data_IF_372800078873
#
_entry.id   IF_372800078873
#
_cell.length_a   1.000
_cell.length_b   1.000
_cell.length_c   1.000
_cell.angle_alpha   90.00
_cell.angle_beta   90.00
_cell.angle_gamma   90.00
#
_symmetry.space_group_name_H-M   'P 1'
#
loop_
_entity.id
_entity.type
_entity.pdbx_description
1 polymer ?
#
# COMPACT_ATOMS: atom_id res chain seq x y z
N UNK A 1 21.43 -18.65 0.27
CA UNK A 1 22.06 -17.69 1.34
C UNK A 1 22.41 -16.84 -0.54
N UNK A 2 21.97 -15.93 -0.86
CA UNK A 2 21.56 -14.72 -2.07
C UNK A 2 22.75 -13.66 -1.65
N UNK A 3 23.68 -12.90 -1.93
CA UNK A 3 24.47 -12.29 -1.98
C UNK A 3 24.39 -11.12 -2.87
N UNK A 4 24.15 -10.11 -2.70
CA UNK A 4 24.31 -8.43 -3.55
C UNK A 4 25.51 -7.50 -3.17
N UNK A 5 26.49 -7.33 -4.22
CA UNK A 5 27.29 -6.65 -4.11
C UNK A 5 27.35 -5.16 -5.17
N UNK A 6 28.00 -3.80 -4.36
CA UNK A 6 27.97 -3.08 -5.53
C UNK A 6 26.75 -2.97 -5.95
N UNK A 7 25.48 -2.96 -6.07
CA UNK A 7 24.12 -2.97 -6.42
C UNK A 7 23.98 -0.86 -7.12
N UNK A 8 24.09 -1.08 -8.45
CA UNK A 8 23.53 0.41 -8.85
C UNK A 8 22.19 0.56 -9.50
N UNK A 9 21.09 1.29 -9.70
CA UNK A 9 19.91 1.06 -10.88
C UNK A 9 20.15 2.13 -10.80
N UNK A 10 19.94 2.78 -12.62
CA UNK A 10 20.32 4.10 -12.93
C UNK A 10 18.79 3.91 -14.09
N UNK A 11 18.38 5.14 -14.12
CA UNK A 11 17.49 5.55 -15.61
C UNK A 11 18.50 6.67 -16.31
N UNK A 12 19.24 6.51 -17.57
CA UNK A 12 19.79 7.14 -17.82
C UNK A 12 20.80 7.52 -17.16
N UNK A 13 21.95 8.75 -16.62
CA UNK A 13 22.84 8.65 -16.11
C UNK A 13 22.48 9.02 -14.37
N UNK A 14 21.13 9.20 -13.99
CA UNK A 14 20.64 9.30 -13.03
C UNK A 14 20.32 7.86 -11.76
N UNK A 15 21.09 8.42 -10.96
CA UNK A 15 21.62 6.68 -9.65
C UNK A 15 20.12 6.99 -8.95
N UNK A 16 19.48 6.18 -9.65
CA UNK A 16 18.18 5.63 -8.60
C UNK A 16 18.21 5.27 -7.20
N UNK A 17 19.03 4.26 -7.33
CA UNK A 17 19.46 3.36 -5.81
C UNK A 17 20.89 3.04 -5.81
N UNK A 18 21.68 3.10 -4.82
CA UNK A 18 22.53 2.26 -4.42
C UNK A 18 22.21 1.24 -3.10
N UNK A 19 23.29 0.01 -2.74
CA UNK A 19 23.55 -0.76 -1.98
C UNK A 19 24.35 -1.27 -2.39
N UNK A 20 25.53 -0.60 -1.25
CA UNK A 20 27.12 -1.29 -1.02
C UNK A 20 27.54 -3.01 -0.86
N UNK A 21 26.57 -3.29 -0.20
CA UNK A 21 26.19 -5.04 0.13
C UNK A 21 24.72 -5.21 0.35
N UNK A 22 23.92 -6.36 0.41
CA UNK A 22 22.87 -6.92 0.86
C UNK A 22 23.16 -8.11 0.95
N UNK A 23 22.77 -8.90 1.92
CA UNK A 23 22.77 -10.42 1.41
C UNK A 23 21.28 -10.76 2.46
N UNK A 24 20.93 -11.76 2.01
CA UNK A 24 19.70 -12.68 2.22
C UNK A 24 19.78 -13.89 2.43
N UNK A 25 19.58 -14.23 4.24
CA UNK A 25 19.77 -15.78 4.41
C UNK A 25 18.55 -16.53 4.44
N UNK A 26 18.42 -17.70 4.51
CA UNK A 26 17.55 -18.09 4.73
C UNK A 26 16.58 -18.25 5.97
N UNK A 27 14.84 -18.07 5.82
CA UNK A 27 14.31 -17.95 7.01
C UNK A 27 14.51 -16.61 7.54
N UNK A 28 15.03 -15.63 7.30
CA UNK A 28 15.01 -14.21 7.40
C UNK A 28 13.87 -13.23 7.37
N UNK A 29 13.51 -12.94 8.41
CA UNK A 29 12.51 -11.86 8.25
C UNK A 29 13.57 -10.05 7.98
N UNK A 30 13.20 -9.41 7.17
CA UNK A 30 13.80 -8.36 6.51
C UNK A 30 13.08 -7.33 6.68
N UNK A 31 13.50 -6.07 7.35
CA UNK A 31 12.89 -4.99 6.96
C UNK A 31 12.83 -3.76 6.37
N UNK A 32 12.68 -3.27 5.24
CA UNK A 32 13.38 -2.25 4.28
C UNK A 32 12.24 -0.77 5.08
N UNK A 33 12.70 0.57 5.56
CA UNK A 33 12.11 1.38 5.80
C UNK A 33 12.63 2.48 4.72
N UNK A 34 11.65 3.65 4.55
CA UNK A 34 12.29 4.95 4.02
C UNK A 34 10.98 5.90 3.38
N UNK A 35 10.77 6.86 2.75
CA UNK A 35 10.32 8.11 2.46
C UNK A 35 9.46 7.57 1.32
N UNK A 36 8.10 8.27 1.26
CA UNK A 36 8.19 7.32 -0.34
C UNK A 36 8.46 8.26 -1.39
N UNK A 37 8.49 7.56 -2.65
CA UNK A 37 9.27 7.92 -3.01
C UNK A 37 10.65 7.58 -3.49
N UNK A 38 11.32 7.28 -2.79
CA UNK A 38 12.91 6.88 -2.28
C UNK A 38 13.21 5.91 -2.88
N UNK A 39 12.21 4.76 -3.44
CA UNK A 39 12.87 3.71 -4.50
C UNK A 39 12.31 2.51 -3.48
N UNK A 40 11.92 2.01 -2.51
CA UNK A 40 11.55 0.70 -1.94
C UNK A 40 10.98 -0.08 -2.46
N UNK A 41 9.48 0.18 -3.35
CA UNK A 41 9.74 -0.76 -4.95
C UNK A 41 10.36 -1.31 -5.87
N UNK A 42 11.17 -0.19 -5.81
CA UNK A 42 12.47 -0.45 -7.40
C UNK A 42 13.43 -1.39 -6.43
N UNK A 43 13.87 -1.34 -5.55
CA UNK A 43 14.82 -2.30 -4.58
C UNK A 43 13.83 -3.48 -4.49
N UNK A 44 12.96 -4.11 -3.77
CA UNK A 44 12.08 -4.95 -4.35
C UNK A 44 11.76 -5.77 -5.46
N UNK A 45 11.77 -5.18 -6.04
CA UNK A 45 11.50 -5.72 -7.49
C UNK A 45 13.08 -6.27 -7.93
N UNK A 46 13.97 -5.43 -7.61
CA UNK A 46 15.38 -5.21 -8.27
C UNK A 46 15.48 -7.11 -7.79
N UNK A 47 15.63 -6.93 -6.33
CA UNK A 47 15.62 -8.48 -5.18
C UNK A 47 14.88 -9.94 -5.84
N UNK A 48 13.68 -9.21 -6.21
CA UNK A 48 12.60 -10.26 -6.53
C UNK A 48 12.89 -10.76 -8.34
N UNK A 49 13.67 -10.59 -9.00
CA UNK A 49 14.15 -10.34 -10.51
C UNK A 49 13.08 -9.74 -11.30
N UNK A 50 12.72 -8.74 -10.59
CA UNK A 50 11.02 -8.03 -11.74
C UNK A 50 11.75 -6.81 -12.41
N UNK A 51 13.08 -6.59 -12.40
CA UNK A 51 13.28 -4.98 -13.02
C UNK A 51 13.74 -5.33 -14.47
N UNK A 52 13.48 -6.67 -14.90
CA UNK A 52 14.07 -6.88 -16.58
C UNK A 52 12.26 -6.94 -17.09
N UNK A 53 11.34 -6.52 -16.52
CA UNK A 53 10.38 -5.88 -17.70
C UNK A 53 10.45 -4.04 -17.74
N UNK A 54 11.80 -3.77 -17.41
CA UNK A 54 12.25 -2.82 -17.30
C UNK A 54 13.51 -2.37 -17.90
N UNK A 55 13.21 -2.33 -19.49
CA UNK A 55 14.84 -2.51 -19.91
C UNK A 55 15.96 -1.28 -20.28
N UNK A 56 14.72 -0.10 -20.04
CA UNK A 56 15.32 1.27 -20.30
C UNK A 56 16.31 1.75 -18.62
N UNK A 57 16.00 0.56 -18.05
CA UNK A 57 17.04 0.67 -16.45
C UNK A 57 18.43 0.02 -16.83
N UNK A 58 19.67 0.75 -16.19
CA UNK A 58 20.34 -0.04 -16.48
C UNK A 58 20.79 -1.02 -14.86
N UNK A 59 21.21 -1.62 -14.83
CA UNK A 59 21.03 -2.47 -13.27
C UNK A 59 22.93 -3.15 -13.45
N UNK A 60 23.57 -2.43 -12.17
CA UNK A 60 25.05 -2.99 -12.19
C UNK A 60 25.56 -3.28 -10.90
N UNK A 61 25.89 -4.10 -10.38
CA UNK A 61 26.16 -4.66 -9.62
C UNK A 61 26.99 -6.47 -9.80
N UNK A 62 27.26 -7.17 -8.55
CA UNK A 62 27.57 -8.61 -8.53
C UNK A 62 26.27 -9.17 -7.84
N UNK A 63 25.74 -10.18 -7.84
CA UNK A 63 24.97 -11.34 -7.70
C UNK A 63 25.60 -12.38 -7.26
N UNK A 64 25.39 -13.34 -6.07
CA UNK A 64 26.36 -14.51 -5.58
C UNK A 64 24.89 -15.31 -4.81
N UNK A 65 25.19 -16.37 -5.78
CA UNK A 65 23.97 -17.44 -5.44
C UNK A 65 25.14 -19.07 -4.97
N UNK A 66 24.92 -19.07 -3.36
CA UNK A 66 25.59 -20.28 -3.03
C UNK A 66 27.19 -20.09 -3.29
N UNK A 67 27.48 -18.40 -3.14
CA UNK A 67 28.84 -18.31 -3.22
C UNK A 67 29.65 -18.49 -5.00
N UNK A 68 29.07 -18.65 -5.69
CA UNK A 68 29.29 -18.19 -7.46
C UNK A 68 28.47 -17.11 -7.62
N UNK A 69 29.69 -16.70 -8.58
CA UNK A 69 29.51 -15.27 -9.06
C UNK A 69 28.43 -15.42 -10.05
N UNK A 70 27.14 -14.64 -10.10
CA UNK A 70 26.65 -14.82 -11.03
C UNK A 70 26.28 -13.01 -11.70
N UNK A 71 25.81 -12.85 -13.35
CA UNK A 71 25.87 -11.78 -13.07
C UNK A 71 23.75 -11.14 -13.21
N UNK A 72 23.19 -9.91 -13.33
CA UNK A 72 22.02 -9.62 -13.11
C UNK A 72 20.93 -10.50 -13.48
N UNK A 73 21.55 -11.19 -15.15
CA UNK A 73 20.29 -11.38 -15.95
C UNK A 73 20.66 -12.90 -15.39
N UNK A 74 21.66 -13.73 -15.67
CA UNK A 74 21.56 -14.90 -15.05
C UNK A 74 20.79 -15.20 -13.75
N UNK A 75 20.67 -14.11 -12.85
CA UNK A 75 19.90 -14.19 -11.81
C UNK A 75 18.77 -14.50 -11.76
N UNK A 76 17.94 -13.01 -12.88
CA UNK A 76 16.76 -13.47 -12.56
C UNK A 76 16.19 -14.78 -13.39
N UNK A 77 16.77 -14.96 -14.37
CA UNK A 77 16.68 -16.07 -15.64
C UNK A 77 16.35 -17.64 -14.22
N UNK A 78 16.96 -17.28 -13.74
CA UNK A 78 16.76 -18.85 -12.32
C UNK A 78 16.34 -18.38 -11.43
N UNK A 79 15.90 -17.29 -11.02
CA UNK A 79 14.68 -16.74 -9.47
C UNK A 79 13.75 -16.38 -9.78
N UNK A 80 12.70 -17.75 -10.32
CA UNK A 80 11.27 -17.59 -10.17
C UNK A 80 11.32 -18.14 -9.05
N UNK A 81 12.47 -18.03 -7.87
CA UNK A 81 11.96 -18.36 -6.42
C UNK A 81 11.35 -17.46 -5.34
N UNK A 82 10.63 -15.86 -6.10
CA UNK A 82 10.08 -14.91 -5.23
C UNK A 82 8.64 -14.90 -5.69
N UNK A 83 7.87 -14.31 -4.56
CA UNK A 83 6.96 -14.32 -4.55
C UNK A 83 6.60 -12.63 -4.10
N UNK A 84 5.66 -11.58 -4.92
CA UNK A 84 5.62 -10.13 -5.12
C UNK A 84 4.57 -9.72 -4.71
N UNK A 85 4.17 -8.86 -3.53
CA UNK A 85 2.38 -8.29 -3.43
C UNK A 85 3.16 -7.09 -3.25
N UNK A 86 2.85 -6.20 -4.33
CA UNK A 86 2.90 -5.07 -4.49
C UNK A 86 1.51 -4.14 -3.23
N UNK A 87 1.91 -2.84 -3.27
CA UNK A 87 0.67 -1.85 -2.80
C UNK A 87 -0.40 -2.26 -2.85
N UNK A 88 -0.83 -2.11 -4.28
CA UNK A 88 -2.12 -1.97 -4.73
C UNK A 88 -2.39 -3.85 -5.43
N UNK A 89 -3.26 -4.89 -4.35
CA UNK A 89 -3.33 -6.23 -3.93
C UNK A 89 -4.39 -6.30 -5.43
N UNK A 90 -5.26 -5.41 -6.32
CA UNK A 90 -6.17 -5.29 -7.11
C UNK A 90 -5.12 -5.94 -8.32
N UNK A 91 -3.99 -5.04 -8.26
CA UNK A 91 -3.14 -5.65 -9.30
C UNK A 91 -2.43 -7.04 -9.32
N UNK A 92 -2.31 -7.67 -8.47
CA UNK A 92 -1.91 -8.97 -8.37
C UNK A 92 -2.93 -10.51 -8.35
N UNK A 93 -4.36 -10.34 -8.59
CA UNK A 93 -5.17 -11.19 -8.18
C UNK A 93 -5.42 -11.43 -10.36
N UNK A 94 -6.02 -12.60 -10.42
CA UNK A 94 -6.53 -13.08 -11.90
C UNK A 94 -7.34 -13.76 -11.88
N UNK A 95 -8.01 -14.97 -11.03
CA UNK A 95 -9.21 -15.65 -10.79
C UNK A 95 -10.49 -14.39 -10.78
N UNK A 96 -11.53 -15.51 -10.78
CA UNK A 96 -13.18 -14.99 -10.74
C UNK A 96 -13.45 -15.21 -9.01
N UNK A 97 -12.97 -15.93 -8.69
CA UNK A 97 -13.26 -17.07 -7.08
C UNK A 97 -12.07 -17.02 -6.15
N UNK A 98 -12.18 -16.90 -4.87
CA UNK A 98 -10.91 -16.93 -4.29
C UNK A 98 -10.19 -18.61 -4.21
N UNK A 99 -11.03 -19.42 -4.25
CA UNK A 99 -10.83 -20.53 -4.34
C UNK A 99 -9.37 -21.07 -6.01
N UNK A 100 -10.63 -20.61 -6.83
CA UNK A 100 -9.36 -20.54 -8.03
C UNK A 100 -8.26 -20.39 -7.96
N UNK A 101 -8.69 -18.95 -7.23
CA UNK A 101 -6.90 -17.88 -6.92
C UNK A 101 -5.83 -18.81 -6.12
N UNK A 102 -6.26 -19.48 -5.15
CA UNK A 102 -6.05 -20.40 -4.25
C UNK A 102 -4.73 -21.23 -4.84
N UNK A 103 -5.95 -21.91 -5.66
CA UNK A 103 -5.55 -23.23 -6.42
C UNK A 103 -4.02 -23.00 -7.28
N UNK A 104 -4.50 -21.93 -7.69
CA UNK A 104 -3.19 -21.50 -9.49
C UNK A 104 -2.52 -21.61 -8.33
N UNK A 105 -2.29 -20.97 -6.80
CA UNK A 105 -0.35 -20.96 -6.42
C UNK A 105 -0.24 -22.20 -5.31
N UNK A 106 -0.99 -22.97 -5.59
CA UNK A 106 -0.46 -24.50 -4.75
C UNK A 106 0.17 -25.10 -5.73
N UNK A 107 0.84 -24.31 -7.09
CA UNK A 107 1.51 -25.27 -8.45
C UNK A 107 2.72 -26.00 -7.94
N UNK A 108 3.11 -26.96 -8.66
CA UNK A 108 3.94 -28.59 -8.34
C UNK A 108 3.25 -29.48 -8.15
N UNK A 109 2.24 -29.93 -8.15
CA UNK A 109 1.31 -31.27 -7.61
C UNK A 109 -0.06 -30.85 -8.54
N UNK A 110 -0.83 -32.27 -8.94
CA UNK A 110 -2.12 -32.75 -9.80
C UNK A 110 -3.30 -30.98 -9.07
N UNK A 111 -3.97 -30.89 -10.14
CA UNK A 111 -4.96 -30.07 -10.09
C UNK A 111 -5.60 -30.40 -8.88
N UNK A 112 -6.25 -31.76 -8.57
CA UNK A 112 -6.96 -32.35 -7.36
C UNK A 112 -6.24 -32.19 -6.25
N UNK A 113 -5.71 -32.43 -6.26
CA UNK A 113 -4.20 -32.00 -4.76
C UNK A 113 -4.61 -30.46 -4.48
N UNK A 114 -3.79 -29.87 -5.43
CA UNK A 114 -4.16 -28.31 -5.24
C UNK A 114 -5.19 -27.94 -5.20
N UNK A 115 -6.56 -28.65 -5.54
CA UNK A 115 -7.77 -28.21 -5.37
C UNK A 115 -8.56 -28.15 -3.73
N UNK A 116 -7.85 -29.91 -3.00
CA UNK A 116 -8.27 -30.51 -1.89
C UNK A 116 -7.45 -29.49 -0.86
N UNK A 117 -6.56 -28.98 -1.41
CA UNK A 117 -5.16 -28.01 -0.51
C UNK A 117 -5.79 -26.81 0.27
N UNK A 118 -6.39 -26.26 -1.24
CA UNK A 118 -6.84 -24.78 -1.46
C UNK A 118 -8.47 -25.34 -0.68
N UNK A 119 -9.28 -26.04 -0.68
CA UNK A 119 -10.53 -25.79 0.03
C UNK A 119 -10.43 -26.27 1.64
N UNK A 120 -9.28 -27.42 1.59
CA UNK A 120 -9.10 -27.06 2.95
C UNK A 120 -8.63 -26.15 3.61
N UNK A 121 -7.31 -25.07 2.98
CA UNK A 121 -6.70 -23.96 3.74
C UNK A 121 -8.25 -23.11 3.91
N UNK A 122 -9.30 -22.87 3.04
CA UNK A 122 -9.68 -22.17 2.89
C UNK A 122 -11.27 -22.53 4.25
N UNK A 123 -11.12 -23.60 4.45
CA UNK A 123 -12.31 -24.25 5.68
C UNK A 123 -11.66 -23.92 6.92
N UNK A 124 -9.65 -23.97 7.16
CA UNK A 124 -9.43 -23.68 8.13
C UNK A 124 -9.24 -22.00 8.70
N UNK A 125 -8.72 -21.52 7.65
CA UNK A 125 -8.82 -20.26 7.98
C UNK A 125 -9.69 -18.96 7.60
N UNK A 126 -10.92 -19.28 6.73
CA UNK A 126 -11.83 -18.04 6.03
C UNK A 126 -13.02 -18.90 5.36
N UNK A 127 -14.07 -20.02 5.75
CA UNK A 127 -14.52 -20.39 5.25
C UNK A 127 -15.53 -19.71 4.03
N UNK A 128 -16.22 -18.49 4.56
CA UNK A 128 -17.11 -18.04 3.63
C UNK A 128 -16.05 -17.44 2.17
N UNK A 129 -14.84 -17.65 2.03
CA UNK A 129 -14.24 -17.70 0.70
C UNK A 129 -14.79 -18.91 -0.43
N UNK A 130 -15.30 -19.85 0.15
CA UNK A 130 -15.97 -20.80 -0.85
C UNK A 130 -16.70 -20.49 -1.59
N UNK A 131 -16.49 -20.25 -2.92
CA UNK A 131 -17.28 -20.07 -4.12
C UNK A 131 -17.43 -18.53 -3.74
N UNK A 132 -16.75 -17.09 -3.01
CA UNK A 132 -16.78 -16.14 -2.79
C UNK A 132 -16.51 -15.24 -4.83
N UNK A 133 -16.82 -15.30 -5.04
CA UNK A 133 -16.23 -13.44 -6.10
C UNK A 133 -15.66 -13.24 -5.69
N UNK A 134 -13.87 -12.60 -6.30
CA UNK A 134 -12.98 -12.27 -6.01
C UNK A 134 -12.85 -10.36 -6.22
N UNK A 135 -14.04 -9.58 -7.39
CA UNK A 135 -14.82 -8.85 -7.40
C UNK A 135 -15.50 -8.01 -5.97
N UNK A 136 -16.31 -8.86 -5.14
CA UNK A 136 -16.94 -8.73 -4.22
C UNK A 136 -16.12 -8.06 -2.46
N UNK A 137 -14.59 -8.68 -2.63
CA UNK A 137 -13.85 -8.18 -1.76
C UNK A 137 -13.80 -7.02 -0.77
N UNK A 138 -13.45 -6.66 0.26
CA UNK A 138 -12.90 -5.77 0.71
C UNK A 138 -11.77 -5.38 0.45
N UNK A 139 -10.94 -4.22 0.33
CA UNK A 139 -9.46 -4.11 0.11
C UNK A 139 -8.71 -5.22 0.87
N UNK A 140 -9.54 -5.16 2.68
CA UNK A 140 -8.45 -5.68 3.74
C UNK A 140 -8.55 -7.46 3.06
N UNK A 141 -10.03 -7.95 2.69
CA UNK A 141 -10.17 -9.27 2.42
C UNK A 141 -9.15 -9.32 1.03
N UNK A 142 -9.12 -8.77 0.40
CA UNK A 142 -8.22 -9.00 -0.78
C UNK A 142 -7.01 -9.10 -0.53
N UNK A 143 -6.63 -8.25 0.85
CA UNK A 143 -5.03 -8.33 0.77
C UNK A 143 -4.52 -9.74 1.73
N UNK A 144 -5.83 -10.29 2.75
CA UNK A 144 -5.91 -11.49 3.34
C UNK A 144 -5.69 -12.90 2.17
N UNK A 145 -6.83 -12.43 1.12
CA UNK A 145 -6.14 -13.35 -0.13
C UNK A 145 -4.89 -13.55 -0.86
N UNK A 146 -4.04 -12.52 -0.60
CA UNK A 146 -3.13 -12.76 -1.69
C UNK A 146 -1.72 -12.86 -0.41
N UNK A 147 -1.95 -12.56 0.78
CA UNK A 147 -1.42 -13.44 1.87
C UNK A 147 -1.52 -14.78 1.83
N UNK A 148 -3.02 -15.54 1.14
CA UNK A 148 -2.72 -17.05 1.26
C UNK A 148 -2.16 -17.42 -0.16
N UNK A 149 -2.46 -16.54 -0.84
CA UNK A 149 -1.56 -17.47 -2.42
C UNK A 149 -0.35 -17.17 -1.63
N UNK A 150 0.79 -16.58 -1.26
CA UNK A 150 2.44 -16.20 -1.02
C UNK A 150 2.22 -17.83 0.21
N UNK A 151 1.35 -17.73 0.84
CA UNK A 151 1.55 -18.66 1.91
C UNK A 151 1.47 -20.25 1.18
N UNK A 152 0.59 -20.51 0.12
CA UNK A 152 0.50 -21.64 -0.16
C UNK A 152 1.31 -21.89 -1.52
N UNK A 153 2.21 -20.69 -2.27
CA UNK A 153 2.97 -21.08 -2.91
C UNK A 153 4.24 -21.82 -2.67
N UNK A 154 4.78 -22.46 -3.13
CA UNK A 154 6.40 -22.80 -3.19
C UNK A 154 7.46 -22.32 -2.90
N UNK A 155 7.46 -20.51 -3.38
CA UNK A 155 8.08 -19.48 -3.23
C UNK A 155 9.02 -19.52 -2.16
N UNK A 156 10.20 -19.85 -2.03
CA UNK A 156 11.07 -18.97 -0.57
C UNK A 156 11.04 -17.67 -0.45
N UNK A 157 11.21 -16.98 -1.02
CA UNK A 157 11.66 -15.49 -0.60
C UNK A 157 10.08 -14.69 -1.13
N UNK A 158 9.73 -13.90 0.00
CA UNK A 158 8.31 -13.23 -0.07
C UNK A 158 8.81 -11.68 0.02
N UNK A 159 8.19 -11.19 -1.17
CA UNK A 159 8.73 -9.69 -0.84
C UNK A 159 7.44 -9.01 -0.98
N UNK A 160 7.21 -8.30 0.30
CA UNK A 160 6.13 -7.43 0.82
C UNK A 160 6.57 -6.01 0.59
N UNK A 161 5.40 -5.19 -0.50
CA UNK A 161 5.52 -4.02 -0.80
C UNK A 161 3.92 -3.19 0.17
N UNK A 162 4.84 -2.74 1.20
CA UNK A 162 3.69 -1.58 2.18
C UNK A 162 2.03 -2.96 2.20
N UNK A 163 2.37 -4.18 2.98
CA UNK A 163 1.80 -5.16 3.25
C UNK A 163 0.37 -4.43 4.37
N UNK A 164 0.83 -3.65 5.23
CA UNK A 164 -0.51 -2.81 6.02
C UNK A 164 -1.17 -1.47 5.32
N UNK A 165 -0.95 -1.26 4.09
CA UNK A 165 -1.53 -0.04 3.90
C UNK A 165 -2.71 -0.75 3.32
N UNK A 166 -3.67 0.90 3.94
CA UNK A 166 -4.91 0.46 3.94
C UNK A 166 -5.63 -0.54 4.96
N UNK A 167 -4.90 -1.34 5.77
CA UNK A 167 -5.66 -1.75 6.70
C UNK A 167 -6.08 -1.34 8.01
N UNK A 168 -6.96 -1.83 8.83
CA UNK A 168 -7.05 -1.48 10.21
C UNK A 168 -6.42 -2.22 11.42
N UNK A 169 -6.11 -1.68 12.41
CA UNK A 169 -5.38 -2.36 13.75
C UNK A 169 -5.80 -3.79 13.39
N UNK A 170 -6.81 -4.49 13.39
CA UNK A 170 -7.81 -5.96 13.59
C UNK A 170 -6.90 -6.68 12.13
N UNK A 171 -7.37 -6.04 11.10
CA UNK A 171 -6.46 -6.46 9.68
C UNK A 171 -4.75 -6.60 9.80
N UNK A 172 -4.11 -5.72 10.45
CA UNK A 172 -3.01 -5.94 10.44
C UNK A 172 -2.19 -6.81 11.45
N UNK A 173 -2.91 -7.02 12.80
CA UNK A 173 -2.68 -8.52 13.22
C UNK A 173 -2.86 -9.12 12.67
N UNK A 174 -4.03 -9.44 11.78
CA UNK A 174 -4.09 -10.87 11.08
C UNK A 174 -2.69 -10.82 10.16
N UNK A 175 -2.23 -10.10 9.18
CA UNK A 175 -1.13 -10.09 8.10
C UNK A 175 -0.25 -10.10 8.91
N UNK A 176 -0.16 -9.93 10.26
CA UNK A 176 1.53 -10.20 11.10
C UNK A 176 1.33 -11.80 11.43
N UNK A 177 0.37 -11.96 11.38
CA UNK A 177 0.43 -13.77 12.43
C UNK A 177 0.87 -14.13 10.69
N UNK A 178 0.38 -13.87 9.83
CA UNK A 178 0.14 -14.58 8.78
C UNK A 178 1.75 -15.01 7.95
N UNK A 179 2.40 -13.63 8.02
CA UNK A 179 4.12 -13.26 7.75
C UNK A 179 4.78 -14.10 8.73
N UNK A 180 4.42 -14.05 9.96
CA UNK A 180 5.40 -14.80 10.75
C UNK A 180 5.10 -16.25 10.59
N UNK A 181 4.15 -16.81 10.07
CA UNK A 181 4.07 -18.46 9.64
C UNK A 181 4.44 -18.63 8.71
N UNK A 182 4.69 -17.36 7.47
CA UNK A 182 5.33 -18.10 6.74
C UNK A 182 6.90 -17.87 7.00
N UNK A 183 7.68 -17.17 7.87
CA UNK A 183 8.79 -17.47 8.56
C UNK A 183 9.06 -19.16 9.10
N UNK A 184 7.90 -19.02 10.20
CA UNK A 184 7.95 -20.62 10.72
C UNK A 184 8.19 -21.74 9.80
N UNK A 185 7.39 -21.43 8.64
CA UNK A 185 7.84 -22.40 7.85
C UNK A 185 8.85 -22.76 6.68
N UNK A 186 9.90 -21.70 7.17
CA UNK A 186 11.38 -21.05 6.39
C UNK A 186 10.80 -20.77 5.07
N UNK A 187 10.20 -19.82 5.24
CA UNK A 187 10.13 -19.07 4.15
C UNK A 187 10.88 -17.56 4.23
N UNK A 188 11.51 -17.04 3.32
CA UNK A 188 12.50 -15.87 3.88
C UNK A 188 11.31 -14.34 3.43
N UNK A 189 11.28 -13.75 4.36
CA UNK A 189 10.42 -12.84 3.86
C UNK A 189 11.08 -11.05 3.93
N UNK A 190 10.78 -10.30 2.85
CA UNK A 190 11.54 -9.32 3.29
C UNK A 190 9.89 -7.94 2.93
N UNK A 191 10.22 -7.02 4.49
CA UNK A 191 8.51 -6.44 3.93
C UNK A 191 9.58 -4.41 3.58
N UNK A 192 9.11 -4.19 2.89
CA UNK A 192 9.09 -2.80 2.64
C UNK A 192 8.26 -2.03 3.37
N UNK A 193 8.13 -1.07 4.00
CA UNK A 193 7.11 -0.13 4.75
C UNK A 193 7.52 1.10 5.20
N UNK A 194 6.66 1.97 6.11
CA UNK A 194 6.78 2.96 6.89
C UNK A 194 7.52 2.86 8.40
N UNK A 195 7.21 1.74 8.79
CA UNK A 195 7.80 1.70 10.22
C UNK A 195 6.51 1.20 11.11
N UNK A 196 4.96 1.19 11.02
CA UNK A 196 3.90 0.62 11.01
C UNK A 196 4.30 -0.60 11.58
N UNK A 197 4.98 -1.39 10.25
CA UNK A 197 5.00 -3.08 10.77
C UNK A 197 6.31 -3.05 11.71
N UNK A 198 6.96 -2.51 12.08
CA UNK A 198 7.69 -2.71 13.75
C UNK A 198 7.45 -2.28 14.63
N UNK A 199 5.97 -1.90 14.87
CA UNK A 199 4.84 -2.47 16.06
C UNK A 199 4.28 -3.52 16.19
N UNK A 200 4.15 -4.30 14.52
CA UNK A 200 3.40 -5.44 14.88
C UNK A 200 4.07 -6.79 14.52
N UNK A 201 5.11 -6.68 14.32
CA UNK A 201 6.50 -7.42 13.80
C UNK A 201 8.01 -7.31 13.86
N UNK A 202 8.75 -8.87 14.38
CA UNK A 202 9.82 -8.68 14.90
C UNK A 202 10.69 -8.90 13.91
N UNK A 203 11.40 -8.31 13.48
CA UNK A 203 12.52 -8.15 12.49
C UNK A 203 14.08 -8.66 12.67
N UNK A 204 14.75 -9.25 11.82
CA UNK A 204 16.19 -10.27 12.33
C UNK A 204 16.96 -8.67 11.91
N UNK A 205 16.37 -7.90 10.47
CA UNK A 205 17.48 -6.91 10.08
C UNK A 205 16.45 -6.09 10.03
N UNK A 206 17.02 -5.16 9.79
CA UNK A 206 16.34 -3.64 9.43
C UNK A 206 17.70 -2.68 8.59
N UNK A 207 16.85 -1.78 7.69
CA UNK A 207 17.59 -1.16 6.53
C UNK A 207 16.95 0.21 6.36
N UNK A 208 17.09 1.26 6.14
CA UNK A 208 16.65 2.34 5.66
C UNK A 208 17.33 2.51 3.99
N UNK A 209 16.44 3.20 3.57
CA UNK A 209 16.39 3.49 2.13
C UNK A 209 16.32 5.13 2.28
N UNK A 210 17.48 5.96 2.15
CA UNK A 210 17.02 7.30 2.13
C UNK A 210 18.49 7.82 1.24
N UNK A 211 18.23 8.72 0.44
CA UNK A 211 19.06 9.62 -0.23
C UNK A 211 19.65 8.66 -1.84
N UNK A 212 18.69 8.15 -2.39
CA UNK A 212 19.00 6.95 -2.60
C UNK A 212 19.89 5.75 -2.28
N UNK A 213 20.31 5.66 -1.38
CA UNK A 213 21.30 4.82 -0.39
C UNK A 213 20.64 3.69 0.80
N UNK A 214 20.83 2.71 0.52
CA UNK A 214 20.18 1.66 1.29
C UNK A 214 21.54 1.01 2.41
N UNK A 215 21.14 1.73 3.75
CA UNK A 215 22.18 1.20 5.02
C UNK A 215 20.86 0.53 5.83
N UNK A 216 22.05 -0.60 6.52
CA UNK A 216 21.52 -1.16 7.73
C UNK A 216 21.73 0.14 8.82
N UNK A 217 20.30 -0.50 9.59
CA UNK A 217 20.01 0.46 11.04
C UNK A 217 19.79 -0.26 12.11
N UNK A 218 19.20 0.21 13.58
CA UNK A 218 19.22 -0.42 14.35
C UNK A 218 18.36 0.07 14.98
N UNK A 219 16.19 -1.11 15.40
CA UNK A 219 15.40 -0.69 15.73
C UNK A 219 15.39 0.50 16.70
N UNK A 220 16.57 1.17 17.56
CA UNK A 220 16.56 2.52 18.20
C UNK A 220 16.36 3.87 17.68
N UNK A 221 17.14 3.45 16.30
CA UNK A 221 17.06 4.79 15.31
C UNK A 221 15.35 5.09 14.75
N UNK A 222 14.90 4.37 14.77
CA UNK A 222 13.51 4.35 14.28
C UNK A 222 12.62 4.73 15.10
N UNK A 223 12.35 3.92 16.88
CA UNK A 223 11.60 4.55 17.46
C UNK A 223 12.22 5.91 18.12
N UNK A 224 12.76 6.59 18.09
CA UNK A 224 13.13 7.57 18.22
C UNK A 224 12.12 8.73 17.20
N UNK A 225 12.34 8.33 15.71
CA UNK A 225 11.89 9.08 14.93
C UNK A 225 10.11 9.60 15.14
N UNK A 226 9.44 8.28 15.48
CA UNK A 226 8.13 7.92 16.06
C UNK A 226 7.46 8.47 17.25
N UNK A 227 8.95 8.66 18.20
CA UNK A 227 8.53 9.66 19.33
C UNK A 227 8.76 11.01 19.30
N UNK A 228 9.57 11.31 18.57
CA UNK A 228 9.26 12.87 17.91
C UNK A 228 8.18 12.89 17.42
N UNK A 229 7.62 12.06 16.91
CA UNK A 229 6.70 12.36 16.12
C UNK A 229 5.30 12.72 17.04
N UNK A 230 5.12 11.73 17.66
CA UNK A 230 3.86 11.86 19.01
C UNK A 230 4.46 13.00 19.99
N UNK A 231 5.65 13.24 20.43
CA UNK A 231 6.07 14.53 21.23
C UNK A 231 5.81 15.66 20.41
N UNK A 232 5.60 16.21 19.04
CA UNK A 232 4.96 16.95 18.52
C UNK A 232 3.12 17.21 18.10
N UNK A 233 2.57 16.21 19.92
CA UNK A 233 1.70 17.04 20.18
C UNK A 233 1.15 18.35 20.23
N UNK A 234 1.07 19.16 18.88
CA UNK A 234 0.26 20.62 19.19
C UNK A 234 -0.45 20.24 19.88
N UNK A 235 -0.84 20.87 21.30
CA UNK A 235 -1.55 21.29 21.90
C UNK A 235 -3.10 21.32 20.61
N UNK A 236 -4.25 20.78 21.11
CA UNK A 236 -5.06 20.83 20.46
C UNK A 236 -5.40 22.30 20.42
N UNK A 237 -5.17 23.23 19.69
CA UNK A 237 -5.54 24.57 19.55
C UNK A 237 -7.31 24.72 19.83
N UNK A 238 -7.86 24.77 20.81
CA UNK A 238 -9.42 25.29 20.68
C UNK A 238 -9.49 25.55 19.40
N UNK A 239 -10.31 24.96 18.37
CA UNK A 239 -10.77 25.63 17.27
C UNK A 239 -11.88 26.82 17.86
N UNK A 240 -11.94 27.57 17.68
CA UNK A 240 -12.60 28.76 17.71
C UNK A 240 -13.43 28.37 16.52
N UNK A 241 -14.47 27.31 16.86
CA UNK A 241 -15.45 26.72 15.48
C UNK A 241 -16.73 27.57 15.12
N UNK A 242 -16.68 28.18 14.47
CA UNK A 242 -18.04 29.20 13.63
C UNK A 242 -19.01 28.59 14.01
N UNK A 243 -20.17 29.06 15.22
CA UNK A 243 -21.52 28.00 14.92
C UNK A 243 -22.01 28.03 13.60
N UNK A 244 -22.00 28.48 12.39
CA UNK A 244 -22.47 28.22 11.61
C UNK A 244 -22.08 26.34 11.00
N UNK A 245 -23.45 26.48 10.91
CA UNK A 245 -23.67 25.03 10.61
C UNK A 245 -23.82 24.74 9.05
N UNK A 246 -22.66 24.09 8.56
CA UNK A 246 -22.59 23.85 7.17
C UNK A 246 -22.99 22.74 6.38
N UNK A 247 -23.22 21.66 7.23
CA UNK A 247 -23.65 20.54 6.49
C UNK A 247 -24.31 19.87 7.76
N UNK A 248 -25.50 19.33 7.51
CA UNK A 248 -26.35 18.52 8.27
C UNK A 248 -26.98 17.36 8.18
N UNK A 249 -26.66 16.25 8.75
CA UNK A 249 -27.69 14.87 8.40
C UNK A 249 -27.91 14.20 9.60
N UNK A 250 -29.20 14.35 9.43
CA UNK A 250 -30.59 13.52 10.56
C UNK A 250 -31.23 12.33 9.83
N UNK A 251 -31.18 11.14 10.87
CA UNK A 251 -31.53 9.75 10.54
C UNK A 251 -31.03 9.73 9.71
N UNK A 252 -29.91 9.40 9.47
CA UNK A 252 -29.51 8.67 8.17
C UNK A 252 -29.28 7.30 8.14
N UNK A 253 -29.98 6.55 7.33
CA UNK A 253 -30.24 5.24 7.05
C UNK A 253 -29.55 4.96 6.00
N UNK A 254 -28.55 3.65 5.67
CA UNK A 254 -27.39 3.21 4.58
C UNK A 254 -27.51 1.82 4.60
N UNK A 255 -27.77 1.34 3.27
CA UNK A 255 -27.46 -0.10 3.41
C UNK A 255 -26.64 -0.51 2.31
N UNK A 256 -25.94 -1.59 1.93
CA UNK A 256 -25.37 -1.84 0.55
C UNK A 256 -25.81 -3.30 0.85
N UNK A 257 -26.94 -3.50 -0.27
CA UNK A 257 -27.57 -4.91 -0.46
C UNK A 257 -28.04 -5.67 1.30
N UNK A 258 -27.68 -6.22 1.67
CA UNK A 258 -27.71 -6.70 2.71
C UNK A 258 -26.73 -6.46 3.98
N UNK A 259 -25.90 -5.46 4.23
CA UNK A 259 -25.08 -5.12 5.28
C UNK A 259 -25.63 -3.47 5.35
N UNK A 260 -26.09 -3.02 6.35
CA UNK A 260 -26.52 -2.29 6.75
C UNK A 260 -24.91 -1.75 7.17
N UNK A 261 -25.30 -0.47 7.14
CA UNK A 261 -23.85 0.80 7.53
C UNK A 261 -23.72 1.72 8.61
N UNK A 262 -25.15 2.29 8.28
CA UNK A 262 -26.11 3.35 8.81
C UNK A 262 -27.41 3.01 9.11
N UNK A 263 -27.75 2.74 10.51
CA UNK A 263 -29.48 2.49 11.13
C UNK A 263 -30.36 3.71 11.62
N UNK A 264 -28.89 4.93 12.18
CA UNK A 264 -29.61 5.93 12.43
C UNK A 264 -28.22 7.16 13.02
N UNK A 265 -27.82 7.96 11.90
CA UNK A 265 -26.65 9.08 11.84
C UNK A 265 -27.18 9.85 11.59
N UNK A 266 -27.11 10.78 13.03
CA UNK A 266 -27.04 11.96 13.04
C UNK A 266 -25.59 12.55 12.65
N UNK A 267 -25.50 13.85 11.79
CA UNK A 267 -23.54 13.88 12.11
C UNK A 267 -24.09 15.84 11.73
N UNK A 268 -23.51 17.05 12.23
CA UNK A 268 -23.13 18.18 11.83
C UNK A 268 -21.99 18.34 11.44
N UNK A 269 -21.70 19.28 10.45
CA UNK A 269 -20.46 19.79 10.13
C UNK A 269 -20.18 20.99 10.34
N UNK A 270 -19.56 22.17 10.72
CA UNK A 270 -19.64 23.04 11.55
C UNK A 270 -18.31 23.94 10.49
N UNK A 271 -18.47 24.95 10.39
CA UNK A 271 -17.65 26.01 9.31
C UNK A 271 -16.05 26.28 10.11
N UNK A 272 -15.53 26.14 9.40
CA UNK A 272 -13.95 25.84 10.27
C UNK A 272 -13.42 24.90 11.13
N UNK A 273 -14.48 23.84 11.41
CA UNK A 273 -14.26 22.18 11.82
C UNK A 273 -12.96 21.57 11.03
N UNK A 274 -11.95 20.76 11.65
CA UNK A 274 -11.49 19.56 11.60
C UNK A 274 -11.95 18.39 11.78
N UNK A 275 -12.87 17.30 11.13
CA UNK A 275 -13.40 16.47 11.86
C UNK A 275 -12.55 14.91 11.16
N UNK A 276 -12.25 14.31 11.87
CA UNK A 276 -12.11 13.09 11.99
C UNK A 276 -12.69 12.19 12.13
N UNK A 277 -12.96 11.21 11.12
CA UNK A 277 -13.80 10.07 10.95
C UNK A 277 -12.80 8.92 11.50
N UNK A 278 -12.91 8.39 11.94
CA UNK A 278 -12.31 6.61 12.62
C UNK A 278 -13.19 5.76 13.14
N UNK A 279 -12.49 4.94 12.37
CA UNK A 279 -13.52 3.14 12.79
C UNK A 279 -12.99 1.91 11.66
N UNK A 280 -13.44 0.87 11.67
CA UNK A 280 -12.34 -0.27 11.23
C UNK A 280 -12.70 -0.32 9.46
N UNK A 281 -12.14 -0.91 8.74
CA UNK A 281 -12.65 -1.00 7.51
C UNK A 281 -13.77 -1.43 7.24
N UNK A 282 -14.65 -0.79 6.28
CA UNK A 282 -15.60 -1.51 5.70
C UNK A 282 -16.96 -0.84 6.60
N UNK A 283 -16.60 -0.05 7.93
CA UNK A 283 -17.69 0.33 8.75
C UNK A 283 -18.31 1.78 7.76
N UNK A 284 -18.61 2.21 6.60
CA UNK A 284 -19.02 3.04 5.83
C UNK A 284 -18.04 4.40 6.16
N UNK A 285 -17.14 4.63 6.69
CA UNK A 285 -16.26 6.17 6.59
C UNK A 285 -16.24 6.89 5.29
N UNK A 286 -15.86 5.65 3.93
CA UNK A 286 -16.08 6.65 2.60
C UNK A 286 -17.43 6.89 2.63
N UNK A 287 -18.71 5.80 2.65
CA UNK A 287 -20.00 6.29 2.32
C UNK A 287 -20.34 7.27 3.17
N UNK A 288 -19.86 7.75 4.09
CA UNK A 288 -20.42 8.65 4.74
C UNK A 288 -19.87 10.09 4.05
N UNK A 289 -18.41 10.11 3.61
CA UNK A 289 -17.93 11.03 2.76
C UNK A 289 -18.69 11.53 1.53
N UNK A 290 -18.85 10.47 0.68
CA UNK A 290 -19.79 9.88 -0.52
C UNK A 290 -20.94 10.83 0.11
N UNK A 291 -22.30 10.43 0.98
CA UNK A 291 -23.36 11.04 1.36
C UNK A 291 -23.15 12.44 1.72
N UNK A 292 -22.34 13.05 2.59
CA UNK A 292 -21.96 14.19 2.52
C UNK A 292 -21.85 15.19 1.50
N UNK A 293 -20.58 14.57 0.60
CA UNK A 293 -20.47 15.09 -0.94
C UNK A 293 -21.79 15.56 -1.64
N UNK A 294 -22.73 14.70 -1.47
CA UNK A 294 -23.76 14.40 -2.44
C UNK A 294 -23.80 13.59 -3.70
N UNK A 295 -23.03 12.56 -3.73
CA UNK A 295 -22.23 12.00 -4.38
C UNK A 295 -23.61 11.05 -4.54
N UNK A 296 -23.56 10.34 -3.18
CA UNK A 296 -24.95 9.23 -2.61
C UNK A 296 -25.96 9.58 -1.60
N UNK A 297 -27.24 9.37 -2.21
CA UNK A 297 -28.28 9.46 -1.64
C UNK A 297 -28.30 8.37 0.01
N UNK A 298 -28.92 9.12 1.00
CA UNK A 298 -29.30 8.44 2.02
C UNK A 298 -30.59 7.45 2.07
N UNK A 299 -30.36 6.13 2.34
CA UNK A 299 -31.99 5.52 2.02
C UNK A 299 -33.44 6.26 2.64
N UNK A 300 -32.64 6.70 4.48
CA UNK A 300 -33.76 7.44 4.43
C UNK A 300 -33.02 8.81 5.36
N UNK A 301 -34.05 9.60 5.96
CA UNK A 301 -33.15 10.74 6.60
C UNK A 301 -32.96 11.75 5.60
N UNK A 302 -32.47 13.08 5.95
CA UNK A 302 -32.13 13.79 5.32
C UNK A 302 -30.69 14.80 5.42
N UNK A 303 -30.21 14.99 4.48
CA UNK A 303 -29.07 15.79 4.35
C UNK A 303 -29.27 16.99 3.92
N UNK A 304 -28.81 17.79 4.77
CA UNK A 304 -29.56 19.37 4.57
C UNK A 304 -27.96 20.54 4.75
N UNK A 305 -27.41 20.74 3.30
CA UNK A 305 -26.36 21.60 2.61
C UNK A 305 -26.61 22.73 2.80
N UNK A 306 -26.24 24.22 3.72
CA UNK A 306 -26.14 25.05 3.69
C UNK A 306 -25.19 26.06 3.15
N UNK A 307 -25.52 25.82 1.90
CA UNK A 307 -23.99 26.45 1.03
C UNK A 307 -22.89 26.26 0.52
N UNK A 308 -22.36 24.85 1.71
CA UNK A 308 -21.44 24.30 1.36
C UNK A 308 -20.80 23.94 -0.04
N UNK A 309 -19.56 24.66 -0.76
CA UNK A 309 -19.33 23.72 -1.64
C UNK A 309 -18.34 22.37 -1.52
N UNK A 310 -18.51 21.41 -2.14
CA UNK A 310 -17.95 20.24 -1.18
C UNK A 310 -17.41 19.53 -2.16
N UNK A 311 -15.92 19.06 -1.63
CA UNK A 311 -15.27 18.07 -3.03
C UNK A 311 -14.55 16.90 -2.45
N UNK A 312 -14.69 15.81 -2.73
CA UNK A 312 -14.79 14.28 -2.38
C UNK A 312 -13.81 14.07 -2.95
N UNK A 313 -12.40 13.63 -2.70
CA UNK A 313 -11.43 13.18 -3.37
C UNK A 313 -11.43 11.58 -3.12
N UNK A 314 -11.89 11.25 -2.74
CA UNK A 314 -11.45 9.86 -1.95
C UNK A 314 -11.15 8.79 -1.90
N UNK A 315 -10.69 7.54 -2.14
CA UNK A 315 -8.97 7.07 -1.96
C UNK A 315 -8.40 6.58 -3.27
N UNK A 316 -8.63 7.06 -4.51
CA UNK A 316 -8.08 6.99 -5.22
C UNK A 316 -7.78 8.34 -6.13
N UNK A 317 -7.16 9.59 -5.74
CA UNK A 317 -7.35 10.69 -6.23
C UNK A 317 -6.84 11.34 -7.98
N UNK A 318 -6.23 10.11 -8.19
CA UNK A 318 -5.47 10.48 -9.44
C UNK A 318 -6.79 10.06 -10.37
N UNK A 319 -8.04 9.79 -10.01
CA UNK A 319 -9.38 10.06 -11.18
C UNK A 319 -9.98 11.42 -11.00
N UNK A 320 -9.18 12.03 -10.49
CA UNK A 320 -9.60 13.47 -10.22
C UNK A 320 -8.53 14.02 -11.47
N UNK A 321 -7.33 13.64 -11.92
CA UNK A 321 -6.63 13.73 -13.07
C UNK A 321 -7.09 13.52 -14.26
N UNK A 322 -7.29 14.50 -15.25
CA UNK A 322 -7.71 14.48 -16.54
C UNK A 322 -6.62 14.00 -17.45
N UNK A 323 -5.38 14.51 -17.41
CA UNK A 323 -3.95 13.95 -17.75
C UNK A 323 -2.97 13.85 -17.35
N UNK A 324 -1.97 12.64 -18.21
CA UNK A 324 -0.75 12.38 -17.62
C UNK A 324 -0.17 12.50 -17.38
N UNK A 325 0.30 14.20 -17.13
CA UNK A 325 1.23 15.14 -16.57
C UNK A 325 0.58 16.38 -15.87
N UNK A 326 1.48 17.03 -15.16
CA UNK A 326 1.10 17.96 -14.37
C UNK A 326 0.94 19.30 -15.53
N UNK A 327 1.81 19.56 -16.33
CA UNK A 327 2.00 20.69 -17.33
C UNK A 327 0.30 20.35 -17.89
N UNK A 328 0.30 19.44 -18.17
CA UNK A 328 -1.12 19.48 -19.31
C UNK A 328 -2.16 19.61 -18.53
N UNK A 329 -2.35 19.16 -17.42
CA UNK A 329 -3.43 19.23 -16.45
C UNK A 329 -3.41 20.88 -16.18
N UNK A 330 -2.52 21.41 -15.62
CA UNK A 330 -2.45 22.95 -15.64
C UNK A 330 -2.94 23.53 -16.41
N UNK A 331 -2.35 23.48 -17.44
CA UNK A 331 -3.04 24.18 -19.01
C UNK A 331 -4.28 24.31 -19.33
N UNK A 332 -5.02 23.10 -19.11
CA UNK A 332 -6.41 23.41 -19.24
C UNK A 332 -7.15 24.01 -18.16
N UNK A 333 -6.68 24.36 -17.21
CA UNK A 333 -7.09 24.99 -15.99
C UNK A 333 -7.86 26.31 -16.73
N UNK A 334 -8.97 26.76 -16.13
CA UNK A 334 -9.50 27.99 -16.55
C UNK A 334 -8.34 29.42 -16.38
N UNK A 335 -8.04 30.21 -16.67
CA UNK A 335 -7.03 31.78 -16.35
C UNK A 335 -7.17 32.21 -15.01
N UNK A 336 -8.08 32.65 -14.78
CA UNK A 336 -8.72 32.93 -13.32
C UNK A 336 -8.24 31.85 -12.21
N UNK A 337 -8.41 30.82 -12.43
CA UNK A 337 -8.33 29.46 -11.57
C UNK A 337 -6.45 28.78 -11.81
N UNK A 338 -6.06 29.16 -12.81
CA UNK A 338 -5.00 29.09 -12.46
C UNK A 338 -3.41 29.88 -12.12
N UNK A 339 -4.41 31.43 -12.67
CA UNK A 339 -3.22 32.26 -11.40
C UNK A 339 -3.63 32.30 -10.16
N UNK A 340 -4.78 32.43 -9.72
CA UNK A 340 -4.95 31.95 -7.96
C UNK A 340 -4.85 30.65 -7.63
N UNK A 341 -4.49 29.27 -8.69
CA UNK A 341 -3.55 28.25 -7.86
C UNK A 341 -2.35 28.47 -8.06
N UNK A 342 -1.41 29.18 -8.70
CA UNK A 342 -0.10 29.69 -8.76
C UNK A 342 0.36 30.76 -7.35
N UNK A 343 -0.39 31.41 -7.76
CA UNK A 343 -0.55 32.70 -6.54
C UNK A 343 -0.10 31.91 -5.14
N UNK A 344 -1.17 30.65 -4.86
CA UNK A 344 -1.44 30.22 -3.71
C UNK A 344 -0.48 29.10 -3.20
N UNK A 345 0.22 28.56 -4.21
CA UNK A 345 1.33 27.52 -3.68
C UNK A 345 2.67 28.17 -2.85
N UNK A 346 2.51 27.69 -1.75
CA UNK A 346 2.99 27.82 -0.69
C UNK A 346 4.59 27.11 -0.78
N UNK A 347 4.61 26.09 -1.71
CA UNK A 347 5.83 25.67 -1.78
C UNK A 347 6.78 25.48 -2.74
N UNK A 348 8.13 25.67 -3.34
CA UNK A 348 8.86 25.97 -4.12
C UNK A 348 8.78 24.28 -4.37
N UNK A 349 8.31 24.68 -6.10
CA UNK A 349 8.47 22.92 -7.08
C UNK A 349 10.04 22.94 -7.28
N UNK A 350 10.29 22.24 -6.87
CA UNK A 350 11.93 21.92 -7.38
C UNK A 350 12.18 21.56 -8.70
N UNK A 351 12.79 22.86 -9.36
CA UNK A 351 12.84 22.93 -10.69
C UNK A 351 13.69 21.25 -11.79
N UNK A 352 13.35 20.65 -11.69
CA UNK A 352 14.21 19.65 -12.07
C UNK A 352 13.75 19.05 -13.53
N UNK A 353 12.67 19.50 -14.26
CA UNK A 353 11.63 19.38 -15.36
C UNK A 353 11.02 20.30 -16.40
N UNK A 354 11.68 22.04 -15.39
CA UNK A 354 11.06 22.57 -16.25
C UNK A 354 12.03 23.65 -17.28
N UNK A 355 11.64 22.55 -18.30
CA UNK A 355 12.36 23.28 -19.75
C UNK A 355 11.29 23.12 -20.44
N UNK A 356 10.11 23.26 -20.28
CA UNK A 356 8.60 23.39 -21.17
C UNK A 356 7.81 24.33 -20.90
N UNK A 357 8.26 25.24 -19.40
CA UNK A 357 6.90 26.15 -18.76
C UNK A 357 7.00 27.46 -19.58
N UNK A 358 8.38 28.04 -20.43
CA UNK A 358 8.09 29.30 -20.80
C UNK A 358 7.69 29.65 -22.57
#
# INVERSE_FOLDING_TARGET
MIKFEEIKIKYKEDLLLFAEKFEIKKGEKIFLTGSSGQGKTLFLRYLGGFLDFFPELKKEGLVFLKDEKKDYQTYCDNNFDSFYIGQDAENFVTGVFCEDELITFCQGEDYNVCAMKASKFIADNKPFFKDKKISTLSHGELQELLFFTAFLSQKNLILLDEPFARLDKYEREKVSRFIDSMVEKGKTVIVAGHGIELFHLDFDRLFELKDSKISKIVKKDISKRFFDLRSKSRELKEIVSDETTLIEAKEIEYFYEDKNLFNDLDLEIKKGEIIAFSGINGCGKTTLGKIVAGEIKPKTGKLINNGAKVIFTGSFPDYHFLYGNLFEEISFMDKEKKETFLNNLDFQIEDKYHTQLS
#
